data_IF_519459570539
#
_entry.id   IF_519459570539
#
_cell.length_a   1.000
_cell.length_b   1.000
_cell.length_c   1.000
_cell.angle_alpha   90.00
_cell.angle_beta   90.00
_cell.angle_gamma   90.00
#
_symmetry.space_group_name_H-M   'P 1'
#
loop_
_entity.id
_entity.type
_entity.pdbx_description
1 polymer ?
#
# COMPACT_ATOMS: atom_id res chain seq x y z
N UNK A 1 -32.18 28.14 -2.42
CA UNK A 1 -30.92 28.58 -2.75
C UNK A 1 -30.40 28.52 -1.38
N UNK A 2 -30.41 27.43 -0.90
CA UNK A 2 -29.72 26.62 0.44
C UNK A 2 -28.21 26.96 0.53
N UNK A 3 -27.68 28.23 0.92
CA UNK A 3 -26.08 28.38 0.82
C UNK A 3 -25.26 27.80 1.77
N UNK A 4 -24.48 26.70 1.54
CA UNK A 4 -23.42 26.38 2.53
C UNK A 4 -23.73 26.14 3.67
N UNK A 5 -24.51 25.19 4.44
CA UNK A 5 -24.33 25.01 5.49
C UNK A 5 -23.83 23.84 5.55
N UNK A 6 -22.11 24.15 5.33
CA UNK A 6 -21.38 22.64 6.11
C UNK A 6 -21.47 22.38 7.49
N UNK A 7 -22.37 21.29 7.58
CA UNK A 7 -22.48 20.95 9.04
C UNK A 7 -20.94 20.37 9.43
N UNK A 8 -20.57 20.55 10.86
CA UNK A 8 -19.49 20.25 11.16
C UNK A 8 -18.85 18.95 11.34
N UNK A 9 -20.38 18.21 11.65
CA UNK A 9 -20.12 16.73 12.11
C UNK A 9 -19.75 16.33 10.55
N UNK A 10 -19.67 17.04 9.59
CA UNK A 10 -19.03 16.42 8.12
C UNK A 10 -17.62 16.36 8.05
N UNK A 11 -17.30 18.16 8.23
CA UNK A 11 -15.76 18.71 8.62
C UNK A 11 -15.55 17.43 9.15
N UNK A 12 -15.54 17.25 10.79
CA UNK A 12 -15.24 16.38 11.83
C UNK A 12 -14.48 14.96 10.61
N UNK A 13 -15.73 14.43 10.33
CA UNK A 13 -15.39 12.91 9.61
C UNK A 13 -14.59 12.93 8.50
N UNK A 14 -14.32 13.68 7.92
CA UNK A 14 -13.37 13.90 6.76
C UNK A 14 -12.18 14.41 7.16
N UNK A 15 -11.60 15.32 8.30
CA UNK A 15 -10.55 15.11 8.84
C UNK A 15 -9.61 13.84 9.54
N UNK A 16 -10.81 12.91 10.17
CA UNK A 16 -10.59 12.13 10.54
C UNK A 16 -10.12 11.25 9.62
N UNK A 17 -10.59 11.16 8.49
CA UNK A 17 -10.13 10.43 7.07
C UNK A 17 -9.36 10.97 6.93
N UNK A 18 -8.63 12.11 6.57
CA UNK A 18 -7.83 12.33 6.37
C UNK A 18 -6.66 12.45 7.21
N UNK A 19 -6.19 12.52 8.55
CA UNK A 19 -5.50 11.88 9.98
C UNK A 19 -5.11 10.74 9.64
N UNK A 20 -6.47 9.81 9.74
CA UNK A 20 -6.23 8.02 9.66
C UNK A 20 -5.75 8.08 8.41
N UNK A 21 -5.64 8.08 7.22
CA UNK A 21 -5.36 8.37 5.89
C UNK A 21 -4.09 8.32 5.62
N UNK A 22 -3.33 9.51 6.65
CA UNK A 22 -2.02 10.26 6.83
C UNK A 22 -1.51 9.33 7.46
N UNK A 23 -1.75 8.81 8.52
CA UNK A 23 -0.94 8.01 9.64
C UNK A 23 -0.49 6.42 8.95
N UNK A 24 -1.80 5.75 8.45
CA UNK A 24 -1.54 4.78 7.54
C UNK A 24 -0.11 4.90 6.35
N UNK A 25 -0.03 5.86 5.57
CA UNK A 25 0.53 6.43 4.57
C UNK A 25 2.07 6.37 5.06
N UNK A 26 2.00 7.56 5.96
CA UNK A 26 3.26 7.67 7.20
C UNK A 26 4.19 6.41 7.38
N UNK A 27 3.67 5.24 8.20
CA UNK A 27 4.13 3.97 8.07
C UNK A 27 4.76 3.65 6.47
N UNK A 28 3.55 3.57 5.57
CA UNK A 28 4.32 2.84 4.29
C UNK A 28 5.47 4.28 3.56
N UNK A 29 5.08 4.94 3.65
CA UNK A 29 6.45 5.85 3.47
C UNK A 29 8.09 5.85 4.00
N UNK A 30 7.83 5.64 5.06
CA UNK A 30 9.15 5.22 5.70
C UNK A 30 9.49 3.50 5.41
N UNK A 31 9.12 2.72 4.78
CA UNK A 31 9.02 2.02 4.11
C UNK A 31 9.67 1.13 3.00
N UNK A 32 9.57 2.84 2.15
CA UNK A 32 9.72 2.92 0.51
C UNK A 32 8.79 1.74 -0.38
N UNK A 33 7.59 2.05 -0.04
CA UNK A 33 6.21 1.38 -0.71
C UNK A 33 6.29 2.08 -1.63
N UNK A 34 5.57 1.10 -2.43
CA UNK A 34 4.74 2.02 -3.85
C UNK A 34 3.55 3.03 -3.71
N UNK A 35 2.72 2.90 -2.62
CA UNK A 35 2.08 3.65 -2.24
C UNK A 35 2.47 4.95 -0.83
N UNK A 36 2.69 5.76 -0.89
CA UNK A 36 2.92 6.64 0.46
C UNK A 36 2.00 7.43 1.04
N UNK A 37 2.13 8.38 1.87
CA UNK A 37 1.05 9.04 2.70
C UNK A 37 -0.08 9.91 1.90
N UNK A 38 0.75 10.60 0.62
CA UNK A 38 -0.06 11.35 -0.13
C UNK A 38 -1.33 10.10 -0.65
N UNK A 39 -1.08 9.09 -1.20
CA UNK A 39 -2.15 7.82 -1.55
C UNK A 39 -2.86 7.55 -0.73
N UNK A 40 -2.66 7.52 0.66
CA UNK A 40 -3.52 7.15 1.89
C UNK A 40 -4.50 7.66 1.99
N UNK A 41 -3.74 9.15 2.15
CA UNK A 41 -5.01 10.28 2.62
C UNK A 41 -5.91 10.89 1.51
N UNK A 42 -5.69 10.34 0.29
CA UNK A 42 -6.31 11.19 -0.78
C UNK A 42 -7.48 9.68 -1.19
N UNK A 43 -7.14 8.78 -0.85
CA UNK A 43 -8.11 7.85 -1.05
C UNK A 43 -9.26 7.55 0.37
N UNK A 44 -8.54 7.90 1.39
CA UNK A 44 -9.47 7.78 2.61
C UNK A 44 -10.71 9.04 2.52
N UNK A 45 -9.75 10.23 2.15
CA UNK A 45 -10.77 11.58 2.06
C UNK A 45 -11.96 11.62 1.35
N UNK A 46 -11.13 11.04 -0.05
CA UNK A 46 -12.15 10.39 -1.34
C UNK A 46 -13.54 9.40 -1.06
N UNK A 47 -13.11 8.39 -0.37
CA UNK A 47 -14.06 7.35 0.07
C UNK A 47 -14.84 8.01 1.43
N UNK A 48 -14.44 8.93 2.49
CA UNK A 48 -15.21 9.29 3.41
C UNK A 48 -16.55 10.37 2.33
N UNK A 49 -15.64 11.15 1.39
CA UNK A 49 -16.48 12.51 0.89
C UNK A 49 -17.29 11.98 0.22
N UNK A 50 -17.06 10.52 -0.92
CA UNK A 50 -18.18 10.05 -1.53
C UNK A 50 -19.30 9.60 -0.88
N UNK A 51 -18.71 8.75 -0.16
CA UNK A 51 -20.06 8.36 1.21
C UNK A 51 -20.81 9.09 1.83
N UNK A 52 -20.42 10.71 1.99
CA UNK A 52 -21.16 11.43 2.46
C UNK A 52 -21.87 12.10 1.57
N UNK A 53 -21.86 12.35 0.37
CA UNK A 53 -22.75 12.77 -1.19
C UNK A 53 -23.40 11.47 -1.21
N UNK A 54 -23.13 9.93 -0.70
CA UNK A 54 -23.77 9.00 -0.59
C UNK A 54 -25.01 9.25 0.13
N UNK A 55 -24.95 9.40 1.42
CA UNK A 55 -26.23 9.29 2.48
C UNK A 55 -26.56 10.73 2.68
N UNK A 56 -26.51 11.86 2.23
CA UNK A 56 -27.15 13.09 2.76
C UNK A 56 -27.47 13.84 1.52
N UNK A 57 -26.72 13.47 0.02
CA UNK A 57 -26.55 14.12 -1.32
C UNK A 57 -27.89 14.37 -2.13
N UNK A 58 -28.95 13.01 -1.56
CA UNK A 58 -29.38 12.61 -2.65
C UNK A 58 -31.32 11.82 -2.00
N UNK A 59 -31.25 12.50 -0.68
CA UNK A 59 -32.29 12.74 0.15
C UNK A 59 -33.65 12.80 -0.51
N UNK A 60 -34.03 13.55 -1.58
CA UNK A 60 -35.32 13.82 -2.28
C UNK A 60 -36.05 13.36 -3.59
N UNK A 61 -35.07 11.79 -3.00
CA UNK A 61 -35.55 11.16 -3.96
C UNK A 61 -35.94 9.58 -3.66
N UNK A 62 -36.70 9.30 -3.58
CA UNK A 62 -38.36 7.98 -3.29
C UNK A 62 -37.44 6.71 -2.55
N UNK A 63 -36.06 6.00 -3.84
CA UNK A 63 -35.74 5.10 -3.61
C UNK A 63 -33.88 5.34 -3.89
N UNK A 64 -33.33 5.55 -2.62
CA UNK A 64 -32.11 5.67 -2.53
C UNK A 64 -31.39 4.68 -1.85
N UNK A 65 -30.62 3.97 -2.36
CA UNK A 65 -29.66 2.82 -1.60
C UNK A 65 -28.16 3.63 -1.93
N UNK A 66 -27.90 3.67 -0.21
CA UNK A 66 -26.64 4.46 0.51
C UNK A 66 -25.34 3.97 -0.29
N UNK A 67 -26.08 2.29 -0.15
CA UNK A 67 -24.79 1.39 0.05
C UNK A 67 -24.57 1.03 -1.71
N UNK A 68 -25.33 1.34 -2.70
CA UNK A 68 -24.80 1.35 -3.82
C UNK A 68 -23.32 1.96 -4.19
N UNK A 69 -23.31 3.43 -3.88
CA UNK A 69 -22.25 4.13 -3.98
C UNK A 69 -21.04 3.56 -3.50
N UNK A 70 -21.02 3.25 -1.59
CA UNK A 70 -20.23 2.42 -1.08
C UNK A 70 -19.58 1.40 -1.84
N UNK A 71 -20.56 0.57 -2.67
CA UNK A 71 -20.11 -1.05 -3.27
C UNK A 71 -19.17 -0.63 -4.89
N UNK A 72 -19.57 0.49 -5.52
CA UNK A 72 -18.85 1.47 -6.39
C UNK A 72 -17.55 1.96 -5.78
N UNK A 73 -17.82 2.28 -5.01
CA UNK A 73 -15.86 2.64 -4.08
C UNK A 73 -15.04 1.61 -4.01
N UNK A 74 -15.31 0.76 -3.70
CA UNK A 74 -15.13 -0.41 -3.56
C UNK A 74 -14.24 -1.27 -4.54
N UNK A 75 -15.31 -1.29 -5.65
CA UNK A 75 -15.37 -1.63 -7.06
C UNK A 75 -13.84 -0.45 -7.95
N UNK A 76 -14.09 0.56 -7.62
CA UNK A 76 -13.22 1.72 -8.15
C UNK A 76 -11.66 1.43 -8.02
N UNK A 77 -11.64 1.14 -6.62
CA UNK A 77 -10.34 1.04 -6.01
C UNK A 77 -9.22 -0.48 -5.94
N UNK A 78 -10.28 -1.30 -6.42
CA UNK A 78 -9.83 -2.55 -6.99
C UNK A 78 -8.62 -2.69 -8.23
N UNK A 79 -9.26 -1.46 -8.86
CA UNK A 79 -8.71 -0.85 -10.14
C UNK A 79 -7.63 -0.09 -9.81
N UNK A 80 -7.07 0.53 -9.30
CA UNK A 80 -6.28 1.19 -8.52
C UNK A 80 -5.35 0.38 -8.08
N UNK A 81 -5.58 -0.81 -7.22
CA UNK A 81 -4.98 -1.88 -6.82
C UNK A 81 -4.51 -2.38 -7.70
N UNK A 82 -4.97 -3.03 -8.72
CA UNK A 82 -4.38 -4.02 -9.62
C UNK A 82 -3.42 -3.49 -10.76
N UNK A 83 -3.57 -1.85 -10.83
CA UNK A 83 -2.40 -0.59 -11.23
C UNK A 83 -1.06 -1.31 -10.27
N UNK A 84 -0.93 -1.19 -9.30
CA UNK A 84 -0.01 -1.17 -8.35
C UNK A 84 0.77 -2.94 -8.27
N UNK A 85 -0.02 -3.61 -8.39
CA UNK A 85 0.81 -4.94 -8.55
C UNK A 85 0.87 -5.36 -9.67
N UNK A 86 2.78 -5.72 -10.11
CA UNK A 86 3.60 -5.94 -10.73
C UNK A 86 4.16 -7.04 -11.07
N UNK A 87 5.10 -7.73 -11.37
CA UNK A 87 5.35 -8.80 -11.65
C UNK A 87 7.00 -7.98 -12.29
N UNK A 88 7.88 -8.65 -11.36
CA UNK A 88 9.93 -8.35 -11.50
C UNK A 88 10.63 -9.50 -11.13
N UNK A 89 11.04 -10.04 -11.94
CA UNK A 89 11.80 -10.88 -11.89
C UNK A 89 11.73 -12.15 -11.22
N UNK A 90 10.16 -12.77 -11.71
CA UNK A 90 9.50 -13.97 -11.31
C UNK A 90 8.81 -13.56 -9.76
N UNK A 91 8.71 -12.31 -9.31
CA UNK A 91 8.51 -12.06 -7.47
C UNK A 91 7.28 -11.42 -8.01
N UNK A 92 6.02 -11.14 -7.28
CA UNK A 92 5.08 -10.42 -7.88
C UNK A 92 5.57 -9.36 -6.39
N UNK A 93 5.09 -8.20 -6.66
CA UNK A 93 5.42 -7.11 -6.14
C UNK A 93 4.19 -6.30 -5.95
N UNK A 94 3.86 -5.59 -4.68
CA UNK A 94 2.51 -4.58 -4.77
C UNK A 94 1.63 -5.02 -4.14
N UNK A 95 1.04 -6.15 -3.80
CA UNK A 95 -0.18 -6.88 -3.02
C UNK A 95 -0.34 -6.20 -1.53
N UNK A 96 0.62 -6.16 -0.41
CA UNK A 96 0.34 -5.66 0.75
C UNK A 96 0.05 -4.37 0.39
N UNK A 97 0.84 -3.67 -0.44
CA UNK A 97 0.19 -2.60 -0.96
C UNK A 97 -1.13 -1.73 -1.50
N UNK A 98 -1.20 -2.68 -2.61
CA UNK A 98 -2.79 -2.86 -2.65
C UNK A 98 -3.84 -3.38 -1.66
N UNK A 99 -3.78 -4.05 -0.68
CA UNK A 99 -4.49 -4.78 0.23
C UNK A 99 -4.46 -2.79 1.39
N UNK A 100 -3.41 -2.52 1.46
CA UNK A 100 -3.48 -1.34 2.34
C UNK A 100 -4.12 -0.33 1.55
N UNK A 101 -4.14 0.21 0.32
CA UNK A 101 -5.03 1.15 -0.30
C UNK A 101 -6.76 0.71 0.03
N UNK A 102 -6.94 -0.81 -0.63
CA UNK A 102 -7.91 -1.08 -0.06
C UNK A 102 -8.93 -1.21 0.96
N UNK A 103 -8.24 -1.19 2.15
CA UNK A 103 -8.28 -0.90 3.30
C UNK A 103 -8.40 0.47 3.77
N UNK A 104 -7.50 1.36 3.24
CA UNK A 104 -7.78 2.50 3.92
C UNK A 104 -8.78 3.47 3.31
N UNK A 105 -9.59 2.81 2.07
CA UNK A 105 -11.09 3.24 1.39
C UNK A 105 -12.12 2.94 2.09
N UNK A 106 -12.49 1.75 2.76
CA UNK A 106 -12.80 0.90 3.16
C UNK A 106 -13.22 1.77 4.96
N UNK A 107 -11.73 2.19 5.61
CA UNK A 107 -11.82 3.09 6.99
C UNK A 107 -12.55 4.48 6.33
N UNK A 108 -12.16 4.99 5.07
CA UNK A 108 -13.17 6.19 4.34
C UNK A 108 -14.49 5.87 4.24
N UNK A 109 -14.82 4.98 3.93
CA UNK A 109 -16.09 4.46 4.14
C UNK A 109 -17.07 4.64 5.54
N UNK A 110 -16.28 4.22 6.27
CA UNK A 110 -16.88 4.03 7.83
C UNK A 110 -17.00 5.20 8.56
N UNK A 111 -15.57 6.51 7.77
CA UNK A 111 -15.83 7.85 8.41
C UNK A 111 -17.10 8.26 7.35
N UNK A 112 -17.14 8.21 6.35
CA UNK A 112 -18.40 9.17 5.68
C UNK A 112 -19.58 8.43 6.18
N UNK A 113 -19.75 7.02 6.87
CA UNK A 113 -21.23 6.48 6.92
C UNK A 113 -21.29 6.98 8.64
N UNK A 114 -20.59 7.66 9.27
CA UNK A 114 -20.40 8.05 10.68
C UNK A 114 -20.34 6.62 11.89
N UNK A 115 -19.59 5.87 11.16
CA UNK A 115 -18.94 4.86 11.77
C UNK A 115 -17.70 4.74 12.43
N UNK A 116 -17.58 6.54 13.14
CA UNK A 116 -15.95 6.68 13.37
C UNK A 116 -15.11 6.01 14.36
N UNK A 117 -15.76 5.26 15.34
CA UNK A 117 -15.22 4.44 16.40
C UNK A 117 -14.66 3.04 15.34
N UNK A 118 -15.51 2.66 14.65
CA UNK A 118 -15.09 1.32 13.50
C UNK A 118 -13.74 1.80 12.69
N UNK A 119 -13.83 2.94 12.15
CA UNK A 119 -12.72 3.49 11.25
C UNK A 119 -11.77 3.94 12.14
N UNK A 120 -11.37 4.51 12.94
CA UNK A 120 -10.72 4.37 14.14
C UNK A 120 -9.81 2.97 14.26
N UNK A 121 -11.14 2.19 15.64
CA UNK A 121 -9.97 0.72 15.12
C UNK A 121 -9.51 -0.31 14.39
N UNK A 122 -10.06 -0.05 13.28
CA UNK A 122 -9.48 -0.51 11.88
C UNK A 122 -8.03 0.42 11.22
N UNK A 123 -7.97 1.60 11.39
CA UNK A 123 -6.93 2.13 11.35
C UNK A 123 -5.74 2.17 11.92
N UNK A 124 -5.90 2.09 13.54
CA UNK A 124 -5.46 1.72 14.54
C UNK A 124 -4.71 0.11 13.88
N UNK A 125 -5.91 -0.99 13.75
CA UNK A 125 -5.27 -2.28 14.14
C UNK A 125 -4.43 -2.43 12.54
N UNK A 126 -4.40 -1.75 11.70
CA UNK A 126 -4.06 -1.72 10.21
C UNK A 126 -2.23 -1.73 10.32
N UNK A 127 -2.28 0.16 11.24
CA UNK A 127 -1.06 0.03 11.69
C UNK A 127 -0.33 -0.90 12.95
N UNK A 128 -1.09 -1.14 13.71
CA UNK A 128 -0.19 -2.29 14.31
C UNK A 128 0.56 -3.57 13.83
N UNK A 129 -1.18 -4.23 13.11
CA UNK A 129 -0.73 -5.52 11.63
C UNK A 129 0.68 -5.15 11.10
N UNK A 130 0.77 -4.14 10.38
CA UNK A 130 1.68 -3.59 9.40
C UNK A 130 3.23 -3.48 10.51
N UNK A 131 3.40 -3.34 11.65
CA UNK A 131 4.51 -3.07 12.77
C UNK A 131 4.78 -4.33 13.35
N UNK A 132 4.12 -5.17 13.49
CA UNK A 132 4.16 -6.38 13.78
C UNK A 132 4.94 -7.07 12.95
N UNK A 133 4.22 -7.40 11.38
CA UNK A 133 4.38 -8.14 9.94
C UNK A 133 5.79 -7.61 10.26
N UNK A 134 6.55 -6.33 10.34
CA UNK A 134 7.59 -6.11 9.76
C UNK A 134 8.54 -6.12 10.88
N UNK A 135 8.57 -6.08 12.20
CA UNK A 135 9.16 -6.41 13.29
C UNK A 135 9.40 -8.24 13.11
N UNK A 136 8.25 -8.58 12.74
CA UNK A 136 8.22 -10.28 12.72
C UNK A 136 9.29 -10.81 11.55
N UNK A 137 8.96 -9.90 10.57
CA UNK A 137 10.28 -10.43 9.18
C UNK A 137 11.70 -10.49 9.31
N UNK A 138 12.19 -9.21 10.34
CA UNK A 138 13.19 -8.70 10.56
C UNK A 138 13.89 -9.43 11.84
N UNK A 139 12.87 -9.67 12.50
CA UNK A 139 12.98 -10.90 13.83
C UNK A 139 13.88 -12.39 12.97
N UNK A 140 12.64 -12.66 12.45
CA UNK A 140 12.71 -14.46 11.45
C UNK A 140 13.69 -14.77 10.81
N UNK A 141 14.80 -13.96 10.27
CA UNK A 141 15.89 -14.11 10.16
C UNK A 141 15.07 -14.34 8.21
N UNK A 142 14.01 -14.23 8.05
CA UNK A 142 13.77 -14.73 6.80
C UNK A 142 14.29 -14.16 5.56
N UNK A 143 14.87 -14.80 4.81
CA UNK A 143 15.90 -15.21 3.91
C UNK A 143 15.88 -13.49 2.75
N UNK A 144 15.97 -12.90 3.03
CA UNK A 144 15.78 -11.64 1.81
C UNK A 144 16.96 -12.04 0.92
N UNK A 145 16.31 -12.64 -0.35
CA UNK A 145 16.93 -13.08 -1.64
C UNK A 145 17.33 -11.06 -2.06
N UNK A 146 17.92 -11.21 -1.62
CA UNK A 146 19.22 -9.48 -2.16
C UNK A 146 19.62 -10.25 -3.24
N UNK A 147 19.33 -9.76 -5.06
CA UNK A 147 19.80 -10.32 -5.91
C UNK A 147 20.84 -8.66 -6.08
N UNK A 148 22.25 -9.51 -5.91
CA UNK A 148 23.15 -9.01 -6.37
C UNK A 148 23.64 -8.87 -7.34
N UNK A 149 23.07 -7.93 -8.84
CA UNK A 149 23.86 -7.80 -9.94
C UNK A 149 25.16 -7.12 -9.75
N UNK A 150 25.90 -7.67 -10.43
CA UNK A 150 27.77 -7.37 -10.79
C UNK A 150 27.44 -7.04 -12.16
N UNK A 151 27.82 -5.94 -12.29
CA UNK A 151 28.29 -5.55 -13.82
C UNK A 151 29.80 -6.29 -13.81
N UNK A 152 30.71 -7.12 -14.65
CA UNK A 152 31.86 -7.66 -15.06
C UNK A 152 32.60 -6.62 -16.20
N UNK A 153 33.86 -5.91 -15.72
CA UNK A 153 34.38 -5.36 -17.07
C UNK A 153 34.94 -6.66 -18.04
N UNK A 154 34.83 -6.07 -19.28
CA UNK A 154 34.92 -6.92 -20.30
C UNK A 154 36.88 -7.26 -20.19
N UNK A 155 36.83 -8.53 -20.14
CA UNK A 155 38.52 -9.19 -20.06
C UNK A 155 38.35 -10.31 -19.04
N UNK A 156 37.58 -10.49 -18.13
CA UNK A 156 37.51 -11.12 -16.79
C UNK A 156 36.73 -13.20 -17.44
N UNK A 157 37.92 -13.32 -17.42
CA UNK A 157 37.71 -14.93 -18.22
C UNK A 157 37.35 -16.00 -16.96
N UNK A 158 37.58 -15.53 -15.68
CA UNK A 158 37.91 -16.32 -14.44
C UNK A 158 36.71 -15.93 -13.45
N UNK A 159 35.59 -16.50 -13.98
CA UNK A 159 34.47 -16.46 -12.82
C UNK A 159 34.16 -17.33 -11.36
N UNK A 160 35.69 -18.36 -11.34
CA UNK A 160 35.84 -18.93 -9.83
C UNK A 160 36.47 -18.21 -9.08
N UNK A 161 37.17 -16.82 -9.60
CA UNK A 161 37.84 -15.71 -8.40
C UNK A 161 36.57 -14.58 -8.39
N UNK A 162 35.67 -14.49 -9.35
CA UNK A 162 34.50 -13.48 -8.98
C UNK A 162 33.53 -14.20 -7.98
N UNK A 163 33.17 -15.77 -8.17
CA UNK A 163 32.69 -16.14 -7.00
C UNK A 163 33.16 -16.44 -5.67
N UNK A 164 34.47 -16.71 -5.67
CA UNK A 164 35.00 -16.69 -4.48
C UNK A 164 34.56 -15.27 -3.75
N UNK A 165 34.98 -14.09 -4.20
CA UNK A 165 35.09 -13.20 -3.85
C UNK A 165 33.38 -12.75 -3.49
N UNK A 166 32.62 -13.29 -4.04
CA UNK A 166 31.44 -12.68 -3.55
C UNK A 166 31.13 -13.81 -2.24
N UNK A 167 31.26 -14.60 -2.35
CA UNK A 167 31.27 -15.89 -0.97
C UNK A 167 31.62 -15.00 0.13
N UNK A 168 33.20 -14.79 0.28
CA UNK A 168 34.04 -13.92 0.97
C UNK A 168 33.00 -12.40 1.69
N UNK A 169 32.27 -11.87 1.11
CA UNK A 169 31.57 -10.77 1.58
C UNK A 169 30.07 -11.23 2.18
N UNK A 170 29.46 -11.91 1.44
CA UNK A 170 28.02 -12.87 1.74
C UNK A 170 27.98 -13.46 3.10
N UNK A 171 29.27 -13.67 4.25
CA UNK A 171 29.12 -14.08 5.48
C UNK A 171 28.01 -15.26 6.05
N UNK A 172 27.55 -15.73 5.19
CA UNK A 172 26.77 -17.28 5.23
C UNK A 172 26.54 -17.78 4.05
N UNK A 173 27.72 -19.23 4.54
CA UNK A 173 27.74 -20.48 3.27
C UNK A 173 26.59 -20.90 2.29
N UNK A 174 24.95 -20.58 3.04
CA UNK A 174 23.98 -21.31 2.48
C UNK A 174 23.50 -20.58 1.70
N UNK A 175 23.34 -19.52 1.32
CA UNK A 175 23.00 -18.26 0.61
C UNK A 175 23.09 -18.17 -0.96
N UNK A 176 24.03 -19.00 -1.24
CA UNK A 176 25.00 -18.89 -2.96
C UNK A 176 24.39 -19.53 -3.66
N UNK A 177 23.20 -19.55 -3.80
CA UNK A 177 22.75 -21.53 -4.60
C UNK A 177 22.28 -20.59 -5.74
N UNK A 178 22.23 -18.97 -6.49
CA UNK A 178 21.60 -18.70 -7.61
C UNK A 178 22.25 -17.47 -8.05
N UNK A 179 23.56 -17.79 -8.58
CA UNK A 179 24.65 -17.16 -9.25
C UNK A 179 23.58 -16.97 -10.88
N UNK A 180 23.27 -16.68 -11.12
CA UNK A 180 22.85 -16.27 -12.99
C UNK A 180 24.03 -15.34 -13.68
N UNK A 181 24.26 -15.69 -14.36
CA UNK A 181 25.11 -14.82 -15.45
C UNK A 181 23.98 -14.29 -16.39
N UNK A 182 23.94 -13.43 -16.34
CA UNK A 182 23.74 -12.50 -17.48
C UNK A 182 24.34 -12.09 -18.19
N UNK A 183 24.15 -12.60 -19.73
CA UNK A 183 25.50 -11.42 -20.50
C UNK A 183 24.18 -10.23 -20.72
N UNK A 184 24.77 -9.18 -20.72
CA UNK A 184 24.29 -7.71 -21.43
C UNK A 184 24.12 -8.11 -22.93
N UNK A 185 23.01 -7.01 -23.15
CA UNK A 185 22.27 -7.26 -24.07
C UNK A 185 23.39 -6.32 -25.47
N UNK A 186 23.74 -7.17 -26.18
CA UNK A 186 24.81 -6.41 -27.53
C UNK A 186 24.53 -5.14 -27.73
N UNK A 187 25.21 -3.86 -28.14
CA UNK A 187 24.53 -2.84 -28.69
C UNK A 187 23.99 -2.48 -30.42
#
# INVERSE_FOLDING_TARGET
MTIFYLNPEWIIRVLLAAGTGTLIGFERHDRSKEAGVGTHAIVCVAAAAITLVSKYGFDDTVRFDAARIAAQIISGISFLGAGIIFVRNESIQGLTTAAGIFTTAGIGICFGAGLCGLGLLTGLLIVVIQFILHNASYSAGLLFVTRVTIMLKEGITDMSAVTAKVRQYSGNPGQSQCLSVGRPPCP
#
